data_IF_763768623449
#
_entry.id   IF_763768623449
#
_cell.length_a   1.000
_cell.length_b   1.000
_cell.length_c   1.000
_cell.angle_alpha   90.00
_cell.angle_beta   90.00
_cell.angle_gamma   90.00
#
_symmetry.space_group_name_H-M   'P 1'
#
loop_
_entity.id
_entity.type
_entity.pdbx_description
1 polymer ?
#
# COMPACT_ATOMS: atom_id res chain seq x y z
N UNK A 1 25.53 8.31 14.68
CA UNK A 1 24.95 7.47 13.77
C UNK A 1 24.59 8.50 12.74
N UNK A 2 24.90 8.72 11.30
CA UNK A 2 24.93 9.51 10.59
C UNK A 2 23.09 8.81 10.22
N UNK A 3 22.00 9.66 10.09
CA UNK A 3 21.03 9.26 9.33
C UNK A 3 21.08 9.53 8.21
N UNK A 4 21.10 7.89 7.39
CA UNK A 4 21.27 8.14 5.86
C UNK A 4 19.81 8.72 5.54
N UNK A 5 20.48 10.19 4.58
CA UNK A 5 19.11 10.68 4.14
C UNK A 5 18.53 9.71 3.00
N UNK A 6 16.86 10.02 2.96
CA UNK A 6 15.98 9.05 2.31
C UNK A 6 16.52 9.18 0.96
N UNK A 7 16.58 8.21 0.51
CA UNK A 7 16.92 7.89 -1.18
C UNK A 7 15.67 8.08 -1.71
N UNK A 8 15.31 9.53 -2.19
CA UNK A 8 13.98 9.74 -3.23
C UNK A 8 13.99 9.08 -4.18
N UNK A 9 15.12 8.15 -4.56
CA UNK A 9 14.58 7.53 -5.84
C UNK A 9 14.59 6.46 -5.79
N UNK A 10 13.70 5.63 -4.39
CA UNK A 10 13.50 4.69 -3.78
C UNK A 10 12.07 4.51 -4.32
N UNK A 11 11.52 5.83 -4.10
CA UNK A 11 9.75 5.58 -3.57
C UNK A 11 9.32 6.35 -4.96
N UNK A 12 10.31 6.64 -5.60
CA UNK A 12 9.85 7.21 -7.34
C UNK A 12 8.67 6.49 -7.91
N UNK A 13 8.95 4.90 -8.32
CA UNK A 13 7.61 3.66 -8.61
C UNK A 13 6.67 3.99 -7.35
N UNK A 14 6.62 3.60 -6.67
CA UNK A 14 5.35 3.93 -5.83
C UNK A 14 4.49 5.24 -6.47
N UNK A 15 5.60 6.41 -6.08
CA UNK A 15 4.34 7.75 -6.78
C UNK A 15 3.63 7.93 -7.82
N UNK A 16 4.46 6.96 -9.07
CA UNK A 16 4.36 6.80 -10.16
C UNK A 16 2.96 5.67 -10.48
N UNK A 17 3.17 5.44 -9.89
CA UNK A 17 2.07 3.86 -9.32
C UNK A 17 0.42 5.01 -8.97
N UNK A 18 0.72 5.20 -7.44
CA UNK A 18 -0.04 6.31 -6.96
C UNK A 18 -0.85 7.17 -8.06
N UNK A 19 -0.22 7.56 -8.15
CA UNK A 19 -0.65 9.20 -9.78
C UNK A 19 -1.32 8.30 -10.88
N UNK A 20 -0.52 6.89 -11.20
CA UNK A 20 -1.33 6.51 -12.09
C UNK A 20 -2.98 6.05 -12.09
N UNK A 21 -3.30 5.43 -10.77
CA UNK A 21 -4.16 4.97 -10.29
C UNK A 21 -5.11 5.91 -9.72
N UNK A 22 -4.36 7.11 -8.90
CA UNK A 22 -5.18 8.23 -8.93
C UNK A 22 -5.85 9.45 -10.48
N UNK A 23 -5.14 8.99 -11.16
CA UNK A 23 -5.73 9.63 -12.73
C UNK A 23 -7.21 8.60 -13.32
N UNK A 24 -6.80 7.61 -13.40
CA UNK A 24 -7.78 6.52 -13.52
C UNK A 24 -9.50 6.50 -12.64
N UNK A 25 -8.67 6.38 -11.38
CA UNK A 25 -10.14 7.05 -10.13
C UNK A 25 -11.22 8.15 -10.72
N UNK A 26 -10.03 8.98 -10.74
CA UNK A 26 -10.54 10.50 -11.35
C UNK A 26 -11.23 10.76 -12.53
N UNK A 27 -10.96 10.04 -13.64
CA UNK A 27 -11.78 9.88 -15.18
C UNK A 27 -13.21 8.51 -14.59
N UNK A 28 -12.85 7.56 -14.03
CA UNK A 28 -14.05 6.98 -13.34
C UNK A 28 -15.18 7.90 -12.75
N UNK A 29 -14.39 8.39 -11.77
CA UNK A 29 -15.70 9.82 -11.05
C UNK A 29 -16.04 10.36 -11.85
N UNK A 30 -15.40 11.17 -12.60
CA UNK A 30 -16.24 11.87 -14.15
C UNK A 30 -16.98 11.63 -14.30
N UNK A 31 -16.54 9.96 -15.39
CA UNK A 31 -17.74 8.80 -15.65
C UNK A 31 -19.06 8.68 -15.36
N UNK A 32 -18.84 8.60 -13.68
CA UNK A 32 -19.69 7.96 -13.23
C UNK A 32 -21.10 8.82 -12.26
N UNK A 33 -20.04 10.10 -11.45
CA UNK A 33 -20.37 11.05 -10.63
C UNK A 33 -20.82 12.23 -11.51
N UNK A 34 -19.84 12.63 -12.41
CA UNK A 34 -20.19 13.34 -13.28
C UNK A 34 -18.97 14.75 -13.06
N UNK A 35 -19.23 16.08 -13.51
CA UNK A 35 -17.33 17.15 -13.45
C UNK A 35 -17.72 17.66 -12.40
N UNK A 36 -19.36 17.87 -11.92
CA UNK A 36 -19.15 18.49 -10.49
C UNK A 36 -18.84 18.22 -9.30
N UNK A 37 -18.79 16.73 -9.40
CA UNK A 37 -18.47 16.19 -8.38
C UNK A 37 -16.52 15.42 -8.26
N UNK A 38 -15.75 15.52 -9.78
CA UNK A 38 -15.12 15.38 -9.93
C UNK A 38 -14.32 17.21 -9.42
N UNK A 39 -14.48 17.91 -9.42
CA UNK A 39 -14.02 18.88 -9.25
C UNK A 39 -13.74 19.57 -7.71
N UNK A 40 -15.37 18.72 -7.18
CA UNK A 40 -15.27 18.72 -5.21
C UNK A 40 -14.17 18.07 -5.11
N UNK A 41 -14.10 16.90 -5.31
CA UNK A 41 -12.75 15.24 -5.03
C UNK A 41 -11.75 16.48 -5.29
N UNK A 42 -11.15 16.56 -5.94
CA UNK A 42 -10.12 17.08 -6.63
C UNK A 42 -9.72 18.79 -6.25
N UNK A 43 -10.84 19.62 -5.55
CA UNK A 43 -10.64 20.71 -4.78
C UNK A 43 -10.07 20.11 -2.95
N UNK A 44 -10.82 19.18 -2.97
CA UNK A 44 -10.62 18.79 -1.46
C UNK A 44 -9.26 18.24 -1.33
N UNK A 45 -8.85 17.56 -2.36
CA UNK A 45 -7.64 16.77 -2.38
C UNK A 45 -6.82 17.90 -2.89
N UNK A 46 -6.65 18.84 -3.43
CA UNK A 46 -5.41 19.71 -3.27
C UNK A 46 -5.41 20.72 -1.91
N UNK A 47 -6.56 20.87 -1.05
CA UNK A 47 -6.76 21.75 0.28
C UNK A 47 -6.28 20.69 1.09
N UNK A 48 -6.58 19.55 1.11
CA UNK A 48 -6.10 18.34 2.05
C UNK A 48 -4.19 18.35 1.70
N UNK A 49 -4.11 18.66 1.02
CA UNK A 49 -2.83 18.06 0.59
C UNK A 49 -1.96 19.65 1.18
N UNK A 50 -2.26 20.72 0.63
CA UNK A 50 -1.87 21.78 1.19
C UNK A 50 -1.89 21.70 2.75
N UNK A 51 -2.88 21.68 3.13
CA UNK A 51 -2.88 21.28 4.83
C UNK A 51 -1.99 20.69 5.10
N UNK A 52 -1.98 19.17 4.80
CA UNK A 52 -1.12 18.03 5.28
C UNK A 52 0.49 18.55 5.11
N UNK A 53 0.95 19.10 4.04
CA UNK A 53 2.02 19.64 3.52
C UNK A 53 2.58 20.30 5.02
N UNK A 54 2.21 21.63 4.70
CA UNK A 54 2.15 23.19 4.94
C UNK A 54 1.63 23.38 6.26
N UNK A 55 0.77 22.41 6.98
CA UNK A 55 0.87 22.56 7.85
C UNK A 55 -0.64 24.47 8.10
N UNK A 56 -0.80 24.10 6.75
CA UNK A 56 -1.83 26.03 6.61
C UNK A 56 -2.75 26.18 7.25
N UNK A 57 -3.45 26.60 8.63
CA UNK A 57 -4.49 26.51 8.90
C UNK A 57 -5.66 26.71 8.39
N UNK A 58 -5.25 28.21 7.04
CA UNK A 58 -6.77 28.28 6.11
C UNK A 58 -6.80 27.30 5.29
N UNK A 59 -6.24 26.53 4.86
CA UNK A 59 -6.37 25.23 4.22
C UNK A 59 -7.56 24.16 4.83
N UNK A 60 -7.14 24.44 6.47
CA UNK A 60 -8.37 23.63 7.24
C UNK A 60 -9.54 24.64 7.10
N UNK A 61 -9.87 25.47 7.09
CA UNK A 61 -10.91 26.04 6.95
C UNK A 61 -11.97 26.12 6.19
N UNK A 62 -10.96 26.45 4.73
CA UNK A 62 -11.46 26.10 3.02
C UNK A 62 -12.14 24.73 3.29
N UNK A 63 -11.11 23.61 3.92
CA UNK A 63 -12.09 22.23 3.49
C UNK A 63 -13.21 21.92 4.54
N UNK A 64 -13.19 22.88 5.92
CA UNK A 64 -14.80 22.96 6.09
C UNK A 64 -15.61 23.48 5.42
N UNK A 65 -15.00 24.49 5.10
CA UNK A 65 -16.18 25.45 4.07
C UNK A 65 -16.54 24.44 2.88
N UNK A 66 -15.85 23.55 2.15
CA UNK A 66 -16.24 23.20 0.81
C UNK A 66 -17.02 21.68 1.43
N UNK A 67 -16.21 21.49 2.39
CA UNK A 67 -17.57 19.81 2.72
C UNK A 67 -18.46 19.67 3.83
N UNK A 68 -18.81 21.20 4.29
CA UNK A 68 -20.60 21.21 5.09
C UNK A 68 -21.53 21.92 4.45
N UNK A 69 -21.29 22.15 3.22
CA UNK A 69 -22.84 22.77 2.87
C UNK A 69 -22.67 21.54 1.55
N UNK A 70 -21.77 20.26 1.62
CA UNK A 70 -22.85 19.48 0.56
C UNK A 70 -23.81 18.99 0.36
N UNK A 71 -24.56 18.27 -0.68
CA UNK A 71 -25.83 17.63 -0.57
C UNK A 71 -25.28 16.27 -0.08
N UNK A 72 -26.13 15.64 0.45
CA UNK A 72 -25.82 14.24 0.88
C UNK A 72 -25.39 13.39 -0.09
N UNK A 73 -25.85 13.61 -1.59
CA UNK A 73 -25.71 12.20 -2.78
C UNK A 73 -24.22 13.00 -2.77
N UNK A 74 -23.73 13.79 -2.95
CA UNK A 74 -22.40 14.70 -2.99
C UNK A 74 -21.43 14.23 -2.12
N UNK A 75 -21.83 14.59 -1.00
CA UNK A 75 -20.66 13.69 0.58
C UNK A 75 -20.97 12.59 -0.02
N UNK A 76 -21.38 11.73 -0.49
CA UNK A 76 -21.15 9.56 -0.35
C UNK A 76 -20.00 9.33 -1.15
N UNK A 77 -20.42 10.44 -2.22
CA UNK A 77 -19.54 10.20 -3.98
C UNK A 77 -18.25 10.64 -3.28
N UNK A 78 -18.09 12.00 -2.73
CA UNK A 78 -16.86 12.28 -2.43
C UNK A 78 -15.87 10.82 -0.98
N UNK A 79 -16.83 10.88 -0.08
CA UNK A 79 -16.42 9.33 0.67
C UNK A 79 -16.34 8.53 -0.35
N UNK A 80 -16.91 8.17 -0.99
CA UNK A 80 -16.84 6.97 -2.09
C UNK A 80 -15.16 6.90 -2.61
N UNK A 81 -15.28 8.03 -2.88
CA UNK A 81 -14.17 7.90 -4.15
C UNK A 81 -12.66 8.41 -3.08
N UNK A 82 -12.62 8.74 -1.85
CA UNK A 82 -11.39 8.70 -0.99
C UNK A 82 -11.59 7.40 -0.85
N UNK A 83 -12.06 7.06 0.00
CA UNK A 83 -12.50 5.65 0.18
C UNK A 83 -11.82 4.18 -1.49
N UNK A 84 -12.02 4.76 -2.32
CA UNK A 84 -11.56 3.85 -3.44
C UNK A 84 -10.19 5.00 -3.37
N UNK A 85 -9.79 5.50 -3.60
CA UNK A 85 -7.95 5.88 -3.63
C UNK A 85 -7.26 5.49 -2.52
N UNK A 86 -8.31 5.48 -1.29
CA UNK A 86 -7.40 4.87 0.02
C UNK A 86 -6.74 3.47 -0.70
N UNK A 87 -7.87 2.69 -0.77
CA UNK A 87 -7.32 0.89 -1.49
C UNK A 87 -6.75 0.90 -2.05
N UNK A 88 -6.44 2.02 -3.27
CA UNK A 88 -5.66 1.97 -4.86
C UNK A 88 -4.48 2.14 -3.62
N UNK A 89 -4.19 3.51 -3.52
CA UNK A 89 -2.79 3.39 -2.74
C UNK A 89 -2.08 1.82 -1.69
N UNK A 90 -3.20 1.39 -0.93
CA UNK A 90 -2.50 0.20 -0.52
C UNK A 90 -2.42 -0.57 -1.22
N UNK A 91 -2.89 -0.75 -2.16
CA UNK A 91 -2.51 -1.93 -3.59
C UNK A 91 -1.26 -1.39 -3.82
N UNK A 92 -1.30 -0.45 -4.27
CA UNK A 92 0.20 0.41 -4.88
C UNK A 92 1.44 0.03 -3.87
N UNK A 93 1.37 0.24 -2.61
CA UNK A 93 1.89 -0.21 -1.48
C UNK A 93 2.71 -1.08 -1.37
N UNK A 94 1.45 -2.16 -1.44
CA UNK A 94 2.42 -3.80 -1.49
C UNK A 94 2.82 -4.28 -2.48
N UNK A 95 2.16 -3.64 -3.71
CA UNK A 95 2.70 -4.22 -4.97
C UNK A 95 4.46 -3.74 -4.91
N UNK A 96 4.74 -2.40 -4.55
CA UNK A 96 6.15 -1.84 -4.19
C UNK A 96 7.00 -2.45 -3.33
N UNK A 97 6.05 -3.13 -2.60
CA UNK A 97 7.16 -4.16 -1.06
C UNK A 97 7.18 -4.90 -1.65
N UNK A 98 6.61 -5.81 -2.55
CA UNK A 98 7.13 -6.89 -3.92
C UNK A 98 7.91 -6.46 -4.49
N UNK A 99 7.72 -5.28 -5.69
CA UNK A 99 8.99 -5.40 -6.12
C UNK A 99 10.50 -4.85 -5.29
N UNK A 100 10.38 -4.06 -4.06
CA UNK A 100 11.49 -3.53 -3.23
C UNK A 100 12.28 -5.21 -2.73
N UNK A 101 11.60 -6.12 -2.29
CA UNK A 101 11.90 -7.20 -2.03
C UNK A 101 12.88 -8.10 -2.74
N UNK A 102 12.03 -8.35 -4.56
CA UNK A 102 12.35 -8.84 -5.32
C UNK A 102 13.92 -8.04 -5.68
N UNK A 103 13.89 -7.21 -5.86
CA UNK A 103 14.76 -6.65 -5.93
C UNK A 103 16.29 -6.55 -5.12
N UNK A 104 16.14 -6.72 -3.59
CA UNK A 104 17.06 -6.85 -2.66
C UNK A 104 17.53 -8.42 -2.74
N UNK A 105 16.39 -9.42 -2.86
CA UNK A 105 16.78 -11.22 -3.50
C UNK A 105 17.63 -11.14 -4.76
N UNK A 106 17.37 -10.29 -5.70
CA UNK A 106 18.13 -10.47 -7.25
C UNK A 106 19.70 -9.75 -6.99
N UNK A 107 20.03 -8.79 -5.95
CA UNK A 107 21.18 -7.95 -5.76
C UNK A 107 22.11 -9.10 -5.13
N UNK A 108 21.61 -10.23 -4.31
CA UNK A 108 22.42 -10.73 -3.62
C UNK A 108 22.51 -10.50 -2.04
N UNK A 109 21.88 -9.22 -1.51
CA UNK A 109 21.89 -8.72 -0.27
C UNK A 109 21.97 -9.29 0.90
N UNK A 110 22.45 -9.12 1.96
CA UNK A 110 21.91 -10.31 3.26
C UNK A 110 20.58 -10.13 4.08
N UNK A 111 20.47 -11.19 4.50
CA UNK A 111 18.99 -12.05 4.81
C UNK A 111 18.99 -10.78 5.47
N UNK A 112 17.41 -10.15 5.36
CA UNK A 112 16.81 -9.37 6.26
C UNK A 112 16.47 -9.74 7.50
N UNK A 113 16.71 -8.27 8.62
CA UNK A 113 16.21 -8.83 9.94
C UNK A 113 14.85 -9.04 9.67
N UNK A 114 14.50 -9.98 10.65
CA UNK A 114 13.13 -10.39 10.62
C UNK A 114 12.33 -12.18 9.63
N UNK A 115 13.66 -11.91 8.82
CA UNK A 115 13.23 -13.19 8.03
C UNK A 115 13.84 -14.51 8.82
N UNK A 116 13.30 -15.77 8.38
CA UNK A 116 13.30 -16.81 8.56
C UNK A 116 14.71 -17.31 8.29
N UNK A 117 15.92 -16.74 7.05
CA UNK A 117 16.90 -17.29 6.61
C UNK A 117 17.88 -16.09 8.22
N UNK A 118 17.85 -15.38 7.84
CA UNK A 118 18.41 -14.09 9.11
C UNK A 118 18.23 -15.33 10.84
N UNK A 119 17.28 -15.62 10.99
CA UNK A 119 17.38 -15.99 12.13
C UNK A 119 18.14 -17.53 12.08
N UNK A 120 18.15 -18.22 11.11
CA UNK A 120 19.02 -19.52 11.34
C UNK A 120 19.80 -19.17 11.25
N UNK A 121 20.71 -18.08 10.18
CA UNK A 121 22.09 -17.24 10.17
C UNK A 121 22.63 -17.13 11.58
N UNK A 122 21.78 -16.25 12.48
CA UNK A 122 21.86 -15.94 13.69
C UNK A 122 21.78 -16.95 14.89
N UNK A 123 21.40 -17.99 14.69
CA UNK A 123 21.37 -19.37 15.94
C UNK A 123 22.84 -20.08 15.14
N UNK A 124 22.82 -20.08 13.82
CA UNK A 124 24.72 -20.57 13.47
C UNK A 124 25.58 -20.71 14.04
N UNK A 125 25.61 -18.70 14.30
CA UNK A 125 26.51 -17.62 14.35
C UNK A 125 26.34 -17.72 16.09
N UNK A 126 25.05 -18.52 16.70
CA UNK A 126 25.28 -18.19 18.37
C UNK A 126 25.84 -20.12 18.37
N UNK A 127 25.85 -21.04 17.51
CA UNK A 127 26.30 -22.12 17.87
C UNK A 127 25.74 -23.14 17.96
N UNK A 128 24.22 -22.51 17.91
CA UNK A 128 23.06 -23.41 18.02
C UNK A 128 22.91 -24.59 17.06
N UNK A 129 23.19 -26.08 17.56
CA UNK A 129 23.10 -26.98 17.34
C UNK A 129 22.02 -27.18 16.34
N UNK A 130 22.56 -27.99 15.39
CA UNK A 130 21.22 -28.20 14.16
C UNK A 130 20.04 -29.43 14.74
N UNK A 131 20.50 -29.87 15.98
CA UNK A 131 19.27 -31.23 16.54
C UNK A 131 18.29 -29.97 17.17
N UNK A 132 18.96 -29.34 17.95
CA UNK A 132 17.91 -28.23 18.60
C UNK A 132 17.25 -27.38 17.84
N UNK A 133 17.29 -26.79 16.66
CA UNK A 133 16.81 -26.18 15.77
C UNK A 133 15.86 -27.11 14.96
N UNK A 134 16.40 -28.68 14.77
CA UNK A 134 15.12 -29.51 14.32
C UNK A 134 14.11 -29.70 14.93
N UNK A 135 14.43 -29.90 16.45
CA UNK A 135 13.84 -30.51 17.39
C UNK A 135 12.54 -28.75 17.75
N UNK A 136 13.10 -28.07 17.48
CA UNK A 136 12.39 -26.68 18.12
C UNK A 136 11.09 -26.65 16.79
N UNK A 137 11.93 -26.75 15.64
CA UNK A 137 10.56 -26.91 14.11
C UNK A 137 9.78 -27.87 14.39
N UNK A 138 10.37 -29.27 14.98
CA UNK A 138 9.26 -30.65 15.09
C UNK A 138 8.14 -30.12 16.00
N UNK A 139 8.68 -29.15 17.34
CA UNK A 139 7.10 -29.01 18.05
C UNK A 139 6.52 -27.99 18.15
N UNK A 140 7.52 -27.01 17.05
CA UNK A 140 6.68 -25.37 17.04
C UNK A 140 5.08 -25.81 16.63
N UNK A 141 4.23 -24.67 16.85
CA UNK A 141 2.93 -24.34 16.02
C UNK A 141 3.04 -23.39 16.08
N UNK A 142 2.04 -23.18 14.68
CA UNK A 142 1.63 -21.97 14.16
C UNK A 142 0.20 -21.75 14.67
N UNK A 143 -0.24 -20.80 15.72
CA UNK A 143 -1.43 -20.82 16.03
C UNK A 143 -2.03 -19.46 15.56
N UNK A 144 -2.51 -18.93 14.80
CA UNK A 144 -3.24 -17.80 13.99
C UNK A 144 -4.23 -17.81 15.04
N UNK A 145 -4.39 -16.02 15.55
CA UNK A 145 -5.35 -15.65 16.49
C UNK A 145 -6.56 -14.87 15.44
N UNK A 146 -7.67 -15.57 15.25
CA UNK A 146 -8.39 -14.45 14.42
C UNK A 146 -9.09 -13.23 15.40
N UNK A 147 -8.82 -12.58 15.42
CA UNK A 147 -9.76 -11.29 16.35
C UNK A 147 -11.00 -10.57 15.41
N UNK A 148 -12.46 -10.68 16.13
CA UNK A 148 -13.40 -9.64 15.45
C UNK A 148 -12.73 -8.23 15.48
N UNK A 149 -11.98 -7.52 14.50
CA UNK A 149 -11.47 -6.17 14.70
C UNK A 149 -12.08 -5.41 13.45
N UNK A 150 -13.32 -4.90 13.22
CA UNK A 150 -14.35 -4.07 12.71
C UNK A 150 -13.61 -3.04 11.59
N UNK A 151 -12.24 -2.76 11.90
CA UNK A 151 -11.62 -1.80 11.54
C UNK A 151 -11.10 -2.95 9.72
N UNK A 152 -10.48 -4.49 10.40
CA UNK A 152 -10.33 -5.28 9.53
C UNK A 152 -10.82 -5.80 8.59
N UNK A 153 -12.77 -5.74 9.17
CA UNK A 153 -13.68 -6.64 8.43
C UNK A 153 -13.84 -5.77 7.04
N UNK A 154 -13.61 -6.52 5.98
CA UNK A 154 -14.19 -6.24 4.68
C UNK A 154 -14.75 -6.72 3.42
N UNK A 155 -15.75 -6.27 3.33
CA UNK A 155 -17.04 -7.11 2.00
C UNK A 155 -16.22 -7.73 1.19
N UNK A 156 -16.29 -9.17 1.17
CA UNK A 156 -16.25 -10.13 0.44
C UNK A 156 -15.50 -9.68 -1.10
N UNK A 157 -16.64 -8.73 -1.60
CA UNK A 157 -16.94 -7.75 -3.07
C UNK A 157 -15.39 -6.97 -2.89
N UNK A 158 -15.25 -6.48 -2.06
CA UNK A 158 -13.72 -5.89 -1.73
C UNK A 158 -12.71 -6.71 -1.87
N UNK A 159 -13.09 -7.52 -1.38
CA UNK A 159 -11.81 -8.26 -1.02
C UNK A 159 -11.08 -8.98 -2.30
N UNK A 160 -12.36 -9.56 -3.23
CA UNK A 160 -12.33 -9.85 -4.59
C UNK A 160 -12.04 -8.80 -5.57
N UNK A 161 -12.07 -7.79 -5.68
CA UNK A 161 -11.44 -6.44 -6.36
C UNK A 161 -10.25 -6.21 -6.27
N UNK A 162 -9.70 -5.83 -4.70
CA UNK A 162 -8.52 -6.18 -4.39
C UNK A 162 -7.49 -7.07 -5.28
N UNK A 163 -7.98 -7.87 -5.14
CA UNK A 163 -7.26 -9.53 -5.60
C UNK A 163 -7.12 -9.40 -7.18
N UNK A 164 -8.27 -8.62 -7.50
CA UNK A 164 -8.28 -8.49 -8.89
C UNK A 164 -7.77 -7.64 -9.97
N UNK A 165 -7.58 -6.47 -9.07
CA UNK A 165 -6.64 -5.58 -9.34
C UNK A 165 -5.29 -5.56 -9.14
N UNK A 166 -5.30 -6.55 -8.63
CA UNK A 166 -3.87 -6.39 -8.22
C UNK A 166 -3.43 -7.96 -9.13
N UNK A 167 -4.24 -8.09 -9.95
CA UNK A 167 -3.58 -8.98 -10.62
C UNK A 167 -4.00 -8.54 -11.92
N UNK A 168 -4.52 -7.91 -12.25
CA UNK A 168 -4.69 -7.20 -13.42
C UNK A 168 -3.52 -5.56 -13.94
N UNK A 169 -3.73 -5.23 -12.33
CA UNK A 169 -3.04 -4.11 -13.22
C UNK A 169 -1.24 -4.18 -13.17
N UNK A 170 -1.21 -5.32 -12.65
CA UNK A 170 0.59 -5.87 -12.64
C UNK A 170 0.20 -7.07 -12.74
N UNK A 171 0.55 -7.65 -14.47
CA UNK A 171 1.10 -9.01 -14.57
C UNK A 171 1.85 -9.45 -13.60
N UNK A 172 1.62 -11.12 -13.14
CA UNK A 172 2.47 -12.20 -12.76
C UNK A 172 3.60 -12.08 -13.81
N UNK A 173 4.39 -11.52 -13.68
CA UNK A 173 6.37 -11.96 -14.25
C UNK A 173 5.93 -13.40 -14.76
N UNK A 174 5.44 -13.31 -15.92
CA UNK A 174 5.54 -15.22 -16.32
C UNK A 174 7.10 -15.67 -15.90
N UNK A 175 7.05 -16.73 -15.34
CA UNK A 175 8.29 -17.34 -15.15
C UNK A 175 9.03 -18.03 -16.17
N UNK A 176 9.04 -17.36 -17.42
CA UNK A 176 9.95 -18.05 -18.51
C UNK A 176 11.01 -17.54 -17.92
N UNK A 177 12.16 -18.77 -17.46
CA UNK A 177 13.27 -18.84 -17.09
C UNK A 177 14.74 -18.15 -17.93
N UNK A 178 14.17 -17.74 -19.46
CA UNK A 178 14.76 -17.87 -20.26
C UNK A 178 15.00 -16.03 -21.02
N UNK A 179 14.79 -15.09 -19.82
CA UNK A 179 14.72 -13.78 -20.07
C UNK A 179 15.56 -12.97 -19.17
N UNK A 180 16.96 -13.61 -18.70
CA UNK A 180 17.64 -12.62 -18.25
C UNK A 180 19.23 -13.55 -18.66
N UNK A 181 19.31 -13.48 -19.85
CA UNK A 181 21.43 -13.71 -20.63
C UNK A 181 21.58 -12.26 -21.23
#
# INVERSE_FOLDING_TARGET
MPQALPDTNKDEPLRDDIRLLGRILGDTVREQEGESVYDIVERVRQTAVRFARDGDPAARDELAALLDPLPRDTTQAVVRAFSYFLQLANIAEDEHHIRRRRAHDLAGSPPREGSLIFALDSLSTAAVSPEVIADFFAHAVVAPVLTAHPTEVQRQSLIRNHRDXXXXTWPACSTSANACR
#
